data_IF_269701976143
#
_entry.id   IF_269701976143
#
_cell.length_a   1.000
_cell.length_b   1.000
_cell.length_c   1.000
_cell.angle_alpha   90.00
_cell.angle_beta   90.00
_cell.angle_gamma   90.00
#
_symmetry.space_group_name_H-M   'P 1'
#
loop_
_entity.id
_entity.type
_entity.pdbx_description
1 polymer ?
#
# COMPACT_ATOMS: atom_id res chain seq x y z
N UNK A 1 10.68 -6.25 -4.96
CA UNK A 1 11.12 -5.66 -3.57
C UNK A 1 11.88 -6.77 -2.84
N UNK A 2 12.84 -6.36 -2.62
CA UNK A 2 13.07 -7.76 -1.66
C UNK A 2 12.74 -7.08 -0.10
N UNK A 3 12.46 -8.34 0.81
CA UNK A 3 11.80 -8.35 2.12
C UNK A 3 12.95 -8.54 2.88
N UNK A 4 12.97 -8.06 4.49
CA UNK A 4 14.01 -8.53 5.17
C UNK A 4 13.98 -9.69 5.35
N UNK A 5 15.17 -9.89 6.00
CA UNK A 5 14.88 -11.56 6.72
C UNK A 5 13.79 -11.43 7.73
N UNK A 6 12.89 -12.61 8.02
CA UNK A 6 11.73 -12.65 8.72
C UNK A 6 11.81 -13.65 9.68
N UNK A 7 11.86 -13.73 10.08
CA UNK A 7 11.33 -14.90 11.56
C UNK A 7 9.15 -14.55 11.57
N UNK A 8 8.93 -15.65 12.01
CA UNK A 8 7.18 -15.70 12.22
C UNK A 8 7.07 -15.91 13.96
N UNK A 9 5.92 -15.61 14.16
CA UNK A 9 5.29 -15.93 15.42
C UNK A 9 3.65 -15.71 15.26
N UNK A 10 2.64 -15.91 16.09
CA UNK A 10 1.32 -16.21 16.39
C UNK A 10 1.28 -14.47 17.00
N UNK A 11 0.06 -14.15 16.54
CA UNK A 11 -0.36 -12.76 16.61
C UNK A 11 -1.02 -13.18 18.19
N UNK A 12 -1.46 -12.37 19.36
CA UNK A 12 -1.41 -12.25 20.11
C UNK A 12 -2.41 -11.18 20.06
N UNK A 13 -2.39 -9.60 20.11
CA UNK A 13 -3.25 -8.93 20.14
C UNK A 13 -2.27 -7.24 19.64
N UNK A 14 -3.07 -6.38 18.83
CA UNK A 14 -2.52 -4.93 18.39
C UNK A 14 -3.25 -4.37 19.36
N UNK A 15 -2.31 -2.85 19.71
CA UNK A 15 -3.04 -1.94 20.36
C UNK A 15 -2.21 -1.17 20.53
N UNK A 16 -2.90 0.49 20.70
CA UNK A 16 -2.29 1.53 20.48
C UNK A 16 -2.14 1.79 19.34
N UNK A 17 -2.54 1.53 18.25
CA UNK A 17 -2.47 1.52 17.01
C UNK A 17 -0.93 0.98 16.45
N UNK A 18 0.00 1.59 16.99
CA UNK A 18 1.66 0.57 17.04
C UNK A 18 1.78 -0.43 17.53
N UNK A 19 1.63 -0.87 18.12
CA UNK A 19 2.01 -2.03 19.05
C UNK A 19 1.62 -3.49 19.24
N UNK A 20 1.80 -4.19 19.06
CA UNK A 20 1.91 -5.98 18.84
C UNK A 20 2.02 -6.66 19.65
N UNK A 21 1.61 -7.40 20.86
CA UNK A 21 1.98 -8.68 21.17
C UNK A 21 1.85 -9.51 20.12
N UNK A 22 2.96 -10.61 20.38
CA UNK A 22 3.48 -12.06 19.94
C UNK A 22 3.95 -13.17 20.04
N UNK A 23 3.41 -14.25 20.31
CA UNK A 23 3.83 -15.08 20.57
C UNK A 23 4.95 -16.20 19.86
N UNK A 24 6.08 -16.14 19.69
CA UNK A 24 7.34 -16.73 19.63
C UNK A 24 7.13 -18.67 19.57
N UNK A 25 8.07 -19.10 18.41
CA UNK A 25 7.67 -20.64 18.73
C UNK A 25 8.34 -21.16 20.21
N UNK A 26 9.11 -20.45 20.92
CA UNK A 26 9.35 -20.77 22.34
C UNK A 26 8.20 -20.75 23.43
N UNK A 27 7.24 -20.10 23.00
CA UNK A 27 6.11 -19.66 23.68
C UNK A 27 6.90 -18.11 24.96
N UNK A 28 7.37 -17.74 24.44
CA UNK A 28 7.84 -16.21 24.91
C UNK A 28 7.16 -15.31 24.08
N UNK A 29 6.70 -14.38 24.96
CA UNK A 29 5.86 -13.39 24.60
C UNK A 29 6.92 -12.13 24.39
N UNK A 30 6.28 -11.49 22.95
CA UNK A 30 7.18 -10.08 23.06
C UNK A 30 6.40 -8.93 22.28
N UNK A 31 6.94 -7.57 22.75
CA UNK A 31 5.97 -7.09 22.14
C UNK A 31 6.76 -5.83 20.68
N UNK A 32 6.42 -6.01 19.44
CA UNK A 32 6.59 -5.31 18.25
C UNK A 32 6.01 -4.01 17.79
N UNK A 33 6.76 -3.53 17.08
CA UNK A 33 6.67 -2.26 16.65
C UNK A 33 5.27 -2.62 15.03
N UNK A 34 4.32 -1.73 14.86
CA UNK A 34 3.53 -1.94 13.89
C UNK A 34 3.33 -0.79 13.09
N UNK A 35 3.94 -0.91 11.91
CA UNK A 35 4.22 0.68 10.92
C UNK A 35 2.38 0.85 10.43
N UNK A 36 1.16 -0.18 10.89
CA UNK A 36 0.55 0.20 10.18
C UNK A 36 -0.44 1.15 10.80
N UNK A 37 -1.15 2.19 11.30
CA UNK A 37 -1.99 3.31 12.07
C UNK A 37 -3.34 3.18 11.58
N UNK A 38 -3.92 2.57 10.50
CA UNK A 38 -4.60 2.29 9.65
C UNK A 38 -6.01 0.98 10.49
N UNK A 39 -6.65 0.66 10.41
CA UNK A 39 -7.82 -0.08 10.98
C UNK A 39 -7.53 -1.44 10.61
N UNK A 40 -6.63 -2.02 9.40
CA UNK A 40 -6.07 -2.92 9.09
C UNK A 40 -7.14 -4.03 9.12
N UNK A 41 -8.40 -3.76 8.29
CA UNK A 41 -9.73 -4.93 8.47
C UNK A 41 -9.23 -5.98 7.37
N UNK A 42 -9.73 -7.08 8.35
CA UNK A 42 -9.21 -8.28 7.39
C UNK A 42 -8.06 -8.54 7.97
N UNK A 43 -6.74 -8.15 8.25
CA UNK A 43 -5.97 -8.47 8.55
C UNK A 43 -5.57 -8.39 9.10
N UNK A 44 -4.97 -9.19 10.50
CA UNK A 44 -4.67 -8.91 12.15
C UNK A 44 -5.25 -9.58 13.17
N UNK A 45 -6.06 -10.80 12.82
CA UNK A 45 -7.14 -11.29 13.69
C UNK A 45 -5.74 -12.00 15.02
N UNK A 46 -6.26 -12.36 16.07
CA UNK A 46 -5.90 -13.13 17.04
C UNK A 46 -5.50 -14.55 16.52
N UNK A 47 -4.46 -15.34 16.20
CA UNK A 47 -3.96 -16.52 16.19
C UNK A 47 -3.37 -16.33 14.37
N UNK A 48 -3.16 -15.31 13.72
CA UNK A 48 -2.73 -15.29 12.61
C UNK A 48 -1.23 -15.18 12.64
N UNK A 49 -0.69 -15.82 11.42
CA UNK A 49 1.16 -15.45 11.73
C UNK A 49 1.70 -14.46 11.23
N UNK A 50 2.07 -14.08 12.26
CA UNK A 50 3.03 -12.34 12.10
C UNK A 50 4.51 -13.00 11.27
N UNK A 51 4.56 -12.44 10.38
CA UNK A 51 6.20 -12.10 9.89
C UNK A 51 6.94 -10.77 10.50
N UNK A 52 7.73 -10.83 11.17
CA UNK A 52 8.72 -9.89 11.69
C UNK A 52 10.02 -9.82 11.43
N UNK A 53 10.45 -8.39 11.32
CA UNK A 53 11.85 -8.54 11.24
C UNK A 53 12.61 -7.54 12.38
N UNK A 54 14.01 -7.88 12.26
CA UNK A 54 14.49 -7.32 13.19
C UNK A 54 15.49 -6.17 12.73
N UNK A 55 15.89 -5.07 13.96
CA UNK A 55 16.59 -4.31 13.52
C UNK A 55 17.75 -3.98 14.61
N UNK A 56 19.10 -3.33 13.96
CA UNK A 56 19.94 -3.45 15.07
C UNK A 56 20.23 -1.85 15.76
N UNK A 57 19.27 -1.02 15.20
CA UNK A 57 18.78 0.18 15.60
C UNK A 57 18.73 0.60 16.83
N UNK A 58 20.40 1.03 17.55
CA UNK A 58 20.05 1.40 18.93
C UNK A 58 19.36 2.46 19.52
N UNK A 59 18.51 2.92 18.90
CA UNK A 59 18.00 4.35 18.96
C UNK A 59 16.12 3.70 18.99
N UNK A 60 15.69 2.53 18.62
CA UNK A 60 14.74 1.87 18.66
C UNK A 60 14.36 1.29 19.85
N UNK A 61 13.35 1.87 20.19
CA UNK A 61 12.50 1.52 21.44
C UNK A 61 12.04 -0.12 21.28
N UNK A 62 11.77 -0.65 20.56
CA UNK A 62 11.21 -1.41 19.48
C UNK A 62 11.98 -2.18 18.67
N UNK A 63 12.97 -3.11 18.91
CA UNK A 63 14.04 -3.70 17.74
C UNK A 63 13.01 -4.67 16.62
N UNK A 64 12.13 -4.53 16.85
CA UNK A 64 10.87 -5.67 16.15
C UNK A 64 10.30 -5.07 15.33
N UNK A 65 9.83 -5.17 13.98
CA UNK A 65 8.65 -4.38 12.79
C UNK A 65 7.91 -5.98 12.63
N UNK A 66 7.03 -5.68 12.96
CA UNK A 66 5.65 -6.00 11.62
C UNK A 66 5.69 -5.71 10.80
N UNK A 67 5.96 -6.91 9.69
CA UNK A 67 6.13 -6.71 8.07
C UNK A 67 4.57 -7.20 7.69
N UNK A 68 4.70 -8.97 7.24
CA UNK A 68 3.61 -9.28 6.89
C UNK A 68 2.55 -10.00 7.96
N UNK A 69 1.63 -10.02 7.49
CA UNK A 69 0.42 -11.25 7.83
C UNK A 69 0.46 -12.02 7.13
N UNK A 70 0.44 -13.37 7.54
CA UNK A 70 0.02 -14.86 6.71
C UNK A 70 -1.55 -14.99 7.44
N UNK A 71 -2.35 -15.06 6.89
CA UNK A 71 -3.83 -15.06 7.23
C UNK A 71 -4.48 -16.69 6.96
N UNK A 72 -5.26 -17.04 7.49
CA UNK A 72 -5.76 -18.23 8.21
C UNK A 72 -6.23 -19.35 6.59
N UNK A 73 -6.07 -18.89 5.41
CA UNK A 73 -6.56 -18.86 4.41
C UNK A 73 -4.97 -19.39 3.74
N UNK A 74 -3.90 -18.89 4.24
CA UNK A 74 -2.77 -19.07 4.03
C UNK A 74 -2.17 -17.83 2.87
N UNK A 75 -2.95 -16.82 2.78
CA UNK A 75 -3.08 -15.52 1.88
C UNK A 75 -2.24 -14.28 2.61
N UNK A 76 -0.97 -14.04 2.14
CA UNK A 76 -0.20 -13.07 2.68
C UNK A 76 -0.63 -11.63 2.36
N UNK A 77 -0.53 -10.76 3.39
CA UNK A 77 -0.50 -8.98 3.75
C UNK A 77 0.74 -8.28 4.02
N UNK A 78 1.19 -7.12 2.97
CA UNK A 78 2.33 -7.02 3.92
C UNK A 78 1.61 -5.74 4.34
N UNK A 79 1.50 -5.65 5.93
CA UNK A 79 1.09 -4.38 6.91
C UNK A 79 1.89 -3.62 6.94
N UNK A 80 3.21 -3.08 6.79
CA UNK A 80 3.89 -2.15 6.70
C UNK A 80 3.63 -1.50 5.68
N UNK A 81 3.22 -0.38 5.97
CA UNK A 81 2.91 0.63 4.68
C UNK A 81 3.97 1.54 4.33
N UNK A 82 5.44 1.48 4.97
CA UNK A 82 6.35 2.24 4.49
C UNK A 82 7.17 1.30 3.41
N UNK A 83 6.57 0.08 2.82
CA UNK A 83 6.72 -0.84 2.14
C UNK A 83 5.93 -0.54 0.31
N UNK A 84 5.09 -0.38 0.36
CA UNK A 84 4.15 0.51 -0.83
C UNK A 84 5.14 1.02 -1.59
N UNK A 85 5.58 2.39 -0.98
CA UNK A 85 6.08 3.64 -2.12
C UNK A 85 7.29 2.75 -2.78
N UNK A 86 8.30 2.17 -1.76
CA UNK A 86 9.19 1.22 -1.77
C UNK A 86 8.87 0.51 -3.22
N UNK A 87 7.89 -0.19 -3.11
CA UNK A 87 7.62 -1.05 -3.98
C UNK A 87 7.03 -0.71 -5.37
N UNK A 88 6.19 0.20 -5.18
CA UNK A 88 5.61 0.97 -6.25
C UNK A 88 7.34 1.70 -7.04
N UNK A 89 8.04 2.29 -6.71
CA UNK A 89 9.63 2.92 -6.90
C UNK A 89 9.71 1.99 -7.78
N UNK A 90 9.94 0.82 -7.17
CA UNK A 90 10.50 -0.20 -8.18
C UNK A 90 10.11 -0.78 -9.29
N UNK A 91 8.70 -0.60 -9.17
CA UNK A 91 7.77 -0.89 -10.42
C UNK A 91 7.95 0.18 -11.57
N UNK A 92 8.11 1.65 -11.11
CA UNK A 92 8.72 2.70 -12.26
C UNK A 92 9.44 2.03 -12.48
N UNK A 93 10.52 2.09 -11.91
CA UNK A 93 12.02 1.79 -12.69
C UNK A 93 12.12 0.89 -13.34
N UNK A 94 11.57 -0.46 -13.15
CA UNK A 94 11.25 -1.47 -14.27
C UNK A 94 10.19 -1.51 -14.90
N UNK A 95 9.38 -0.31 -15.56
CA UNK A 95 8.63 -0.43 -16.40
C UNK A 95 7.89 -0.68 -16.38
N UNK A 96 7.41 -1.75 -14.85
CA UNK A 96 6.09 -3.12 -14.71
C UNK A 96 5.08 -2.14 -14.89
N UNK A 97 4.58 -0.42 -14.23
CA UNK A 97 3.67 0.06 -14.97
C UNK A 97 3.06 0.61 -16.07
N UNK A 98 2.17 -0.06 -16.76
CA UNK A 98 2.26 -0.34 -18.25
C UNK A 98 2.13 0.95 -18.73
N UNK A 99 1.20 2.28 -18.09
CA UNK A 99 0.33 3.20 -18.31
C UNK A 99 1.36 4.44 -17.73
N UNK A 100 2.43 3.78 -17.00
CA UNK A 100 3.21 4.54 -16.90
C UNK A 100 5.24 4.85 -17.62
N UNK A 101 5.13 3.71 -18.32
CA UNK A 101 6.27 3.38 -18.82
C UNK A 101 6.93 4.25 -19.78
N UNK A 102 6.32 5.22 -20.03
CA UNK A 102 7.05 6.48 -21.06
C UNK A 102 7.38 7.27 -20.56
N UNK A 103 7.31 7.34 -19.14
CA UNK A 103 8.33 8.34 -18.25
C UNK A 103 9.48 7.87 -17.83
N UNK A 104 10.44 8.66 -17.79
CA UNK A 104 12.17 8.35 -17.38
C UNK A 104 12.57 8.84 -16.65
N UNK A 105 12.25 9.64 -16.06
CA UNK A 105 12.65 10.80 -14.75
C UNK A 105 11.50 10.46 -13.24
N UNK A 106 11.63 10.03 -12.42
CA UNK A 106 10.85 9.56 -11.23
C UNK A 106 12.00 10.33 -10.13
N UNK A 107 10.36 11.54 -9.29
CA UNK A 107 10.96 12.16 -8.19
C UNK A 107 10.29 11.77 -6.78
N UNK A 108 10.23 11.03 -6.19
CA UNK A 108 10.03 10.89 -5.26
C UNK A 108 9.86 12.46 -3.88
N UNK A 109 8.66 11.85 -3.20
CA UNK A 109 7.97 13.14 -2.28
C UNK A 109 8.03 14.28 -2.67
N UNK A 110 7.75 14.82 -3.46
CA UNK A 110 7.82 16.41 -4.16
C UNK A 110 6.51 17.17 -3.65
N UNK A 111 6.85 18.06 -3.33
CA UNK A 111 5.74 19.23 -2.54
C UNK A 111 5.00 19.78 -3.72
N UNK A 112 3.39 20.06 -3.57
CA UNK A 112 2.62 20.01 -4.95
C UNK A 112 1.38 20.56 -4.06
N UNK A 113 0.55 21.02 -4.91
CA UNK A 113 -0.95 22.02 -4.76
C UNK A 113 -1.10 23.11 -3.54
N UNK A 114 -2.27 23.34 -3.33
CA UNK A 114 -2.55 24.21 -2.82
C UNK A 114 -2.56 24.09 -0.84
N UNK A 115 -2.73 23.28 -0.49
CA UNK A 115 -2.94 22.26 0.68
C UNK A 115 -1.81 21.71 1.26
N UNK A 116 -0.58 22.04 0.95
CA UNK A 116 0.72 21.82 1.28
C UNK A 116 0.85 20.05 1.80
N UNK A 117 0.94 19.59 0.22
CA UNK A 117 0.57 17.71 0.08
C UNK A 117 1.77 17.57 -0.30
N UNK A 118 2.38 16.18 -0.29
CA UNK A 118 3.52 15.31 -1.19
C UNK A 118 3.21 14.75 -2.16
N UNK A 119 3.50 14.49 -3.66
CA UNK A 119 2.86 13.62 -4.33
C UNK A 119 3.69 12.48 -4.01
N UNK A 120 3.07 11.47 -3.54
CA UNK A 120 4.23 9.99 -3.37
C UNK A 120 5.72 9.95 -4.90
N UNK A 121 5.12 10.42 -5.91
CA UNK A 121 5.50 10.68 -7.00
C UNK A 121 5.61 11.79 -8.28
N UNK A 122 6.33 12.23 -8.78
CA UNK A 122 6.45 12.85 -9.66
C UNK A 122 7.30 12.53 -10.86
N UNK A 123 6.36 12.24 -12.15
CA UNK A 123 7.61 11.22 -12.79
C UNK A 123 7.45 12.57 -14.18
N UNK A 124 8.40 12.40 -14.90
CA UNK A 124 8.55 13.33 -15.94
C UNK A 124 9.45 12.77 -17.41
N UNK A 125 9.06 13.07 -18.58
CA UNK A 125 9.49 12.61 -19.75
C UNK A 125 9.63 13.77 -20.82
N UNK A 126 10.25 13.49 -22.26
CA UNK A 126 10.83 14.26 -22.83
C UNK A 126 9.60 14.50 -23.83
N UNK A 127 9.03 16.13 -24.23
CA UNK A 127 7.51 16.30 -24.45
C UNK A 127 6.64 15.37 -24.24
N UNK A 128 6.44 15.32 -22.59
CA UNK A 128 5.33 14.68 -22.10
C UNK A 128 4.86 15.49 -20.90
N UNK A 129 3.62 16.09 -20.73
CA UNK A 129 2.84 16.55 -19.42
C UNK A 129 3.63 15.64 -17.79
N UNK A 130 3.75 16.43 -17.27
CA UNK A 130 4.39 16.03 -15.77
C UNK A 130 3.30 15.15 -14.96
N UNK A 131 3.41 13.97 -14.85
CA UNK A 131 2.69 13.15 -14.24
C UNK A 131 2.83 12.98 -12.41
N UNK A 132 1.72 13.29 -11.48
CA UNK A 132 1.62 13.12 -10.11
C UNK A 132 0.54 11.97 -9.98
N UNK A 133 1.30 11.55 -9.30
CA UNK A 133 1.60 9.89 -8.78
C UNK A 133 0.74 9.94 -7.41
N UNK A 134 -0.09 9.74 -6.95
CA UNK A 134 -0.50 9.17 -5.46
C UNK A 134 -0.81 7.69 -5.14
N UNK A 135 -0.09 6.81 -4.50
CA UNK A 135 0.26 5.55 -4.30
C UNK A 135 -1.34 5.16 -2.77
N UNK A 136 -1.39 4.48 -3.37
CA UNK A 136 -2.51 3.96 -2.04
C UNK A 136 -2.46 2.86 -2.11
N UNK A 137 -2.42 1.59 -0.49
CA UNK A 137 -2.21 0.55 -0.58
C UNK A 137 -3.60 -0.19 -0.26
N UNK A 138 -3.33 -1.35 -0.88
CA UNK A 138 -5.13 -2.15 -0.66
C UNK A 138 -3.96 -3.37 -0.15
N UNK A 139 -4.67 -3.20 1.06
CA UNK A 139 -4.63 -4.70 2.20
C UNK A 139 -5.79 -4.99 2.15
N UNK A 140 -7.05 -4.53 1.96
CA UNK A 140 -8.29 -5.02 1.86
C UNK A 140 -9.34 -5.83 1.25
N UNK A 141 -9.50 -6.97 1.30
CA UNK A 141 -9.56 -8.33 0.55
C UNK A 141 -10.81 -8.71 1.51
N UNK A 142 -11.67 -8.69 0.16
CA UNK A 142 -13.18 -9.85 0.56
C UNK A 142 -13.57 -10.65 -0.64
N UNK A 143 -13.24 -11.94 -0.11
CA UNK A 143 -13.09 -13.05 -1.21
C UNK A 143 -12.12 -12.72 -2.25
N UNK A 144 -12.00 -12.58 -3.59
CA UNK A 144 -11.16 -12.16 -4.16
C UNK A 144 -11.23 -10.74 -4.89
N UNK A 145 -11.57 -9.85 -4.36
CA UNK A 145 -11.78 -8.07 -4.34
C UNK A 145 -11.32 -7.45 -3.27
N UNK A 146 -10.03 -6.74 -4.25
CA UNK A 146 -9.80 -6.10 -3.85
C UNK A 146 -10.30 -4.64 -3.10
N UNK A 147 -10.19 -4.04 -2.27
CA UNK A 147 -10.51 -2.74 -2.06
C UNK A 147 -9.98 -1.53 -0.99
N UNK A 148 -10.67 -0.22 -1.61
CA UNK A 148 -9.65 0.82 -0.49
C UNK A 148 -11.13 1.88 -0.64
N UNK A 149 -11.22 2.60 0.70
CA UNK A 149 -10.41 2.24 1.54
C UNK A 149 -10.85 1.24 2.87
N UNK A 150 -9.72 0.99 3.64
CA UNK A 150 -10.44 0.13 5.03
C UNK A 150 -10.95 1.28 6.20
N UNK A 151 -10.76 2.43 6.03
CA UNK A 151 -11.67 3.18 7.02
C UNK A 151 -11.82 4.61 6.68
N UNK A 152 -12.74 5.62 7.05
CA UNK A 152 -12.74 7.04 6.44
C UNK A 152 -11.51 7.45 6.22
N UNK A 153 -11.01 8.43 5.08
CA UNK A 153 -9.41 8.68 4.86
C UNK A 153 -9.44 10.45 4.21
N UNK A 154 -9.87 11.21 5.14
CA UNK A 154 -10.18 12.36 5.04
C UNK A 154 -8.53 13.11 4.11
N UNK A 155 -7.28 12.69 4.75
CA UNK A 155 -5.81 12.70 4.26
C UNK A 155 -6.07 12.10 2.54
N UNK A 156 -6.96 10.69 1.99
CA UNK A 156 -7.23 10.58 0.79
C UNK A 156 -7.89 11.25 0.13
N UNK A 157 -8.99 11.72 0.41
CA UNK A 157 -9.90 12.75 0.13
C UNK A 157 -9.53 14.13 -0.58
N UNK A 158 -8.57 14.72 0.64
CA UNK A 158 -7.47 15.93 -0.07
C UNK A 158 -6.63 15.74 -1.01
N UNK A 159 -6.20 14.71 -0.99
CA UNK A 159 -5.41 14.04 -2.10
C UNK A 159 -5.89 14.07 -3.60
N UNK A 160 -7.30 13.48 -3.79
CA UNK A 160 -7.92 13.33 -4.84
C UNK A 160 -8.23 14.57 -5.25
N UNK A 161 -8.46 15.83 -4.36
CA UNK A 161 -8.91 17.37 -4.74
C UNK A 161 -7.83 17.82 -5.33
N UNK A 162 -6.14 17.52 -4.97
CA UNK A 162 -5.39 17.83 -4.80
C UNK A 162 -4.59 17.35 -6.36
N UNK A 163 -5.02 15.96 -6.84
CA UNK A 163 -4.58 15.24 -8.19
C UNK A 163 -5.55 16.14 -9.06
N UNK A 164 -7.10 16.72 -8.75
CA UNK A 164 -8.01 16.82 -9.73
C UNK A 164 -7.04 18.50 -10.27
N UNK A 165 -6.60 19.32 -9.71
CA UNK A 165 -6.03 20.72 -9.53
C UNK A 165 -5.18 20.33 -10.46
N UNK A 166 -4.24 19.80 -10.06
CA UNK A 166 -3.13 19.32 -11.07
C UNK A 166 -3.30 19.47 -12.25
N UNK A 167 -4.62 18.08 -12.35
CA UNK A 167 -4.98 17.56 -13.73
C UNK A 167 -5.78 18.98 -14.74
N UNK A 168 -6.26 19.73 -13.90
CA UNK A 168 -6.92 21.20 -14.49
C UNK A 168 -5.84 22.15 -14.75
N UNK A 169 -4.68 21.91 -14.19
CA UNK A 169 -3.20 22.43 -14.61
C UNK A 169 -2.51 22.26 -15.92
N UNK A 170 -3.30 21.21 -16.57
CA UNK A 170 -2.56 20.43 -17.51
C UNK A 170 -1.13 19.32 -17.31
N UNK A 171 -1.49 19.20 -16.34
CA UNK A 171 -0.54 17.82 -15.82
C UNK A 171 -1.64 16.09 -15.83
N UNK A 172 -0.59 15.36 -15.98
CA UNK A 172 -1.42 14.13 -16.01
C UNK A 172 -1.53 13.80 -14.37
N UNK A 173 -2.41 12.95 -13.71
CA UNK A 173 -2.92 13.31 -12.27
C UNK A 173 -3.55 11.52 -12.10
N UNK A 174 -2.57 10.97 -11.56
CA UNK A 174 -2.86 9.45 -11.23
C UNK A 174 -3.21 8.72 -9.85
N UNK A 175 -4.06 8.09 -9.28
CA UNK A 175 -3.98 7.38 -8.21
C UNK A 175 -3.47 6.34 -8.76
N UNK A 176 -2.63 5.47 -8.14
CA UNK A 176 -1.91 4.00 -8.33
C UNK A 176 -2.46 3.34 -6.67
N UNK A 177 -3.44 2.14 -7.38
CA UNK A 177 -3.98 1.32 -5.87
C UNK A 177 -2.67 0.25 -5.94
N UNK A 178 -1.82 -0.22 -5.29
CA UNK A 178 -0.72 -0.99 -4.95
C UNK A 178 -1.01 -2.31 -3.98
N UNK A 179 -1.37 -2.84 -4.43
CA UNK A 179 -1.50 -4.91 -3.93
C UNK A 179 -0.80 -4.51 -2.86
N UNK A 180 -0.52 -4.74 -1.82
CA UNK A 180 0.06 -5.06 -0.35
C UNK A 180 -0.25 -6.28 -0.02
N UNK A 181 -1.85 -7.36 -0.95
CA UNK A 181 -2.12 -8.23 -0.81
C UNK A 181 -2.22 -9.18 -1.59
N UNK A 182 -2.08 -10.44 -1.75
CA UNK A 182 -1.72 -11.90 -3.02
C UNK A 182 -3.02 -12.50 -3.46
N UNK A 183 -4.48 -12.39 -2.31
CA UNK A 183 -5.84 -12.52 -2.69
C UNK A 183 -6.65 -12.14 -3.31
N UNK A 184 -6.20 -11.25 -4.53
CA UNK A 184 -7.31 -10.01 -5.07
C UNK A 184 -7.13 -10.01 -6.73
N UNK A 185 -7.84 -10.39 -7.26
CA UNK A 185 -7.85 -10.43 -9.11
C UNK A 185 -8.66 -8.99 -9.51
N UNK A 186 -9.89 -8.21 -8.91
CA UNK A 186 -10.27 -7.39 -8.99
C UNK A 186 -10.65 -6.32 -7.57
N UNK A 187 -10.37 -4.67 -8.73
CA UNK A 187 -10.63 -4.32 -7.03
C UNK A 187 -11.61 -3.03 -7.32
N UNK A 188 -12.12 -2.61 -6.38
CA UNK A 188 -13.18 -1.34 -6.06
C UNK A 188 -12.73 -0.65 -5.20
N UNK A 189 -13.16 0.52 -5.03
CA UNK A 189 -13.63 1.42 -4.01
C UNK A 189 -14.37 1.04 -3.25
N UNK A 190 -14.56 1.22 -1.98
CA UNK A 190 -15.05 0.72 -0.35
C UNK A 190 -16.19 1.84 -0.66
N UNK A 191 -16.84 2.10 -1.31
CA UNK A 191 -17.91 3.11 -0.84
C UNK A 191 -18.54 3.59 0.27
N UNK A 192 -19.21 1.97 0.83
CA UNK A 192 -19.66 1.91 2.31
C UNK A 192 -18.92 1.78 3.32
N UNK A 193 -17.33 2.06 3.22
CA UNK A 193 -16.82 2.56 3.96
C UNK A 193 -16.45 4.27 4.11
N UNK A 194 -16.20 4.92 2.85
CA UNK A 194 -15.59 6.29 3.28
C UNK A 194 -16.58 6.45 1.36
N UNK A 195 -17.75 7.14 1.31
CA UNK A 195 -18.58 7.08 0.11
C UNK A 195 -18.14 9.18 -0.22
N UNK A 196 -17.63 9.74 0.42
CA UNK A 196 -16.75 10.89 0.30
C UNK A 196 -15.68 10.77 -0.94
N UNK A 197 -14.91 10.06 -0.11
CA UNK A 197 -13.58 9.55 -0.95
C UNK A 197 -14.39 8.80 -2.38
N UNK A 198 -15.19 7.77 -2.61
CA UNK A 198 -15.39 7.32 -3.94
C UNK A 198 -16.18 8.26 -4.87
N UNK A 199 -17.14 9.50 -4.03
CA UNK A 199 -17.71 10.38 -4.43
C UNK A 199 -17.10 11.59 -5.61
N UNK A 200 -15.47 11.45 -4.62
CA UNK A 200 -14.40 12.46 -5.29
C UNK A 200 -13.83 12.14 -5.89
N UNK A 201 -13.78 10.62 -6.09
CA UNK A 201 -12.55 10.03 -7.39
C UNK A 201 -13.49 9.76 -8.55
N UNK A 202 -14.47 8.98 -8.48
CA UNK A 202 -15.61 9.41 -9.48
C UNK A 202 -15.46 10.68 -10.01
N UNK A 203 -15.71 12.11 -9.51
CA UNK A 203 -15.63 13.19 -9.95
C UNK A 203 -14.66 13.60 -10.53
N UNK A 204 -13.27 13.33 -9.94
CA UNK A 204 -11.83 13.70 -10.61
C UNK A 204 -11.57 12.50 -11.78
N UNK A 205 -12.12 11.11 -11.95
CA UNK A 205 -12.26 10.36 -12.89
C UNK A 205 -12.80 11.35 -14.33
N UNK A 206 -14.20 11.54 -13.85
CA UNK A 206 -14.82 12.00 -15.13
C UNK A 206 -14.20 13.64 -15.89
N UNK A 207 -13.40 14.14 -14.93
CA UNK A 207 -12.68 14.99 -15.22
C UNK A 207 -10.95 14.65 -15.53
N UNK A 208 -10.60 13.55 -15.84
CA UNK A 208 -9.62 12.83 -16.83
C UNK A 208 -8.22 12.66 -15.68
N UNK A 209 -8.25 12.79 -14.41
CA UNK A 209 -7.46 11.66 -13.46
C UNK A 209 -8.03 10.13 -13.84
N UNK A 210 -6.69 9.63 -14.13
CA UNK A 210 -6.62 8.18 -14.06
C UNK A 210 -6.61 7.52 -12.61
N UNK A 211 -7.14 5.91 -12.74
CA UNK A 211 -6.92 5.41 -11.80
C UNK A 211 -6.86 4.27 -11.84
N UNK A 212 -5.52 3.91 -11.65
CA UNK A 212 -5.00 2.32 -12.40
C UNK A 212 -5.04 1.19 -10.18
N UNK A 213 -5.14 -0.30 -10.47
CA UNK A 213 -4.87 -0.93 -9.63
C UNK A 213 -4.44 -2.47 -9.99
N UNK A 214 -3.13 -2.44 -9.12
CA UNK A 214 -1.91 -3.78 -9.39
C UNK A 214 -2.05 -4.67 -8.17
N UNK A 215 -2.07 -5.71 -8.69
CA UNK A 215 -1.83 -7.10 -7.84
C UNK A 215 -0.47 -7.02 -7.23
N UNK A 216 -0.64 -7.49 -5.76
CA UNK A 216 0.89 -8.10 -5.12
C UNK A 216 1.16 -9.16 -5.54
N UNK A 217 1.84 -10.37 -5.98
CA UNK A 217 2.81 -11.26 -5.65
C UNK A 217 3.99 -11.81 -4.44
N UNK A 218 3.64 -12.46 -3.46
CA UNK A 218 4.65 -12.48 -2.90
C UNK A 218 5.79 -13.98 -3.48
N UNK A 219 7.37 -13.12 -3.05
CA UNK A 219 7.64 -14.59 -3.73
C UNK A 219 8.22 -15.21 -2.13
N UNK A 220 8.48 -17.08 -2.17
CA UNK A 220 8.37 -17.87 -0.87
C UNK A 220 9.30 -18.69 -1.12
N UNK A 221 10.79 -18.88 -0.46
CA UNK A 221 11.66 -19.78 0.03
C UNK A 221 11.33 -20.26 1.19
N UNK A 222 11.95 -21.63 1.34
CA UNK A 222 11.47 -22.76 2.34
C UNK A 222 10.43 -22.15 3.09
N UNK A 223 9.30 -21.42 2.34
CA UNK A 223 8.34 -21.76 3.56
C UNK A 223 8.21 -19.79 4.11
N UNK A 224 9.21 -19.14 3.65
CA UNK A 224 9.42 -18.05 4.15
C UNK A 224 9.12 -16.60 3.03
N UNK A 225 8.33 -15.92 3.37
CA UNK A 225 8.29 -14.86 2.48
C UNK A 225 9.76 -14.15 1.74
N UNK A 226 9.80 -13.94 0.73
CA UNK A 226 11.51 -13.00 0.55
C UNK A 226 11.82 -11.97 -0.49
N UNK A 227 10.10 -12.09 -1.28
CA UNK A 227 9.99 -10.63 -2.04
C UNK A 227 8.83 -10.80 -2.02
N UNK A 228 8.25 -8.92 -2.72
CA UNK A 228 6.99 -8.56 -2.32
C UNK A 228 7.05 -7.90 -4.11
N UNK A 229 6.34 -7.93 -5.67
CA UNK A 229 6.41 -7.61 -6.49
C UNK A 229 4.88 -7.22 -6.71
N UNK A 230 4.62 -5.98 -7.74
CA UNK A 230 3.54 -5.96 -8.44
C UNK A 230 3.26 -6.73 -9.77
N UNK A 231 2.32 -7.34 -10.06
CA UNK A 231 2.35 -8.24 -11.06
C UNK A 231 1.72 -7.27 -12.35
N UNK A 232 0.79 -7.23 -12.34
CA UNK A 232 -0.17 -7.02 -13.67
C UNK A 232 -1.50 -6.42 -12.90
N UNK A 233 -2.05 -5.59 -13.93
CA UNK A 233 -3.03 -4.31 -13.77
C UNK A 233 -4.11 -5.53 -13.30
N UNK A 234 -5.34 -5.05 -12.47
CA UNK A 234 -6.55 -5.38 -12.43
C UNK A 234 -7.58 -4.97 -12.65
N UNK A 235 -8.21 -5.56 -13.05
CA UNK A 235 -9.95 -5.07 -13.19
C UNK A 235 -10.10 -3.24 -12.38
N UNK A 236 -10.57 -2.59 -12.29
CA UNK A 236 -11.28 -1.70 -11.60
C UNK A 236 -12.84 -1.55 -11.86
N UNK A 237 -13.36 -2.11 -10.69
CA UNK A 237 -14.73 -2.27 -10.89
C UNK A 237 -15.82 -0.64 -10.24
N UNK A 238 -16.36 -0.21 -10.95
CA UNK A 238 -16.92 0.95 -10.52
C UNK A 238 -18.64 0.29 -9.91
#
# INVERSE_FOLDING_TARGET
>A
MQLPTLQSAKLIRRYKRFLTDIELPNGEVITIHCANTGAMTGCGEKGDTVWYSHSDSQTRKYPHSWELTQLANGQLVCINTHRSNQLVFEALQNKQIKELAMYDEIYPEVKYGEENSRIDFLLKGEGLPDCYVEVKSITFVKGTLGMFPDAVTTRGQKHVRELLAMKKQGHRAVVLFAGLHDGFDRFKIAEFVDPEYDRLLRDAKSQGVEAYAYAGKFEISDGIPTALSLTESVPYID
#
